data_IF_560753107042
#
_entry.id   IF_560753107042
#
_cell.length_a   1.000
_cell.length_b   1.000
_cell.length_c   1.000
_cell.angle_alpha   90.00
_cell.angle_beta   90.00
_cell.angle_gamma   90.00
#
_symmetry.space_group_name_H-M   'P 1'
#
loop_
_entity.id
_entity.type
_entity.pdbx_description
1 polymer ?
#
# COMPACT_ATOMS: atom_id res chain seq x y z
N UNK A 1 -65.81 55.42 6.21
CA UNK A 1 -66.42 54.74 5.30
C UNK A 1 -65.35 53.78 5.11
N UNK A 2 -65.32 52.28 5.42
CA UNK A 2 -65.23 50.58 4.63
C UNK A 2 -63.58 50.46 4.73
N UNK A 3 -63.38 49.79 5.76
CA UNK A 3 -62.48 48.33 5.47
C UNK A 3 -62.76 47.23 4.70
N UNK A 4 -61.72 47.28 3.89
CA UNK A 4 -61.91 45.98 2.51
C UNK A 4 -61.34 44.83 3.84
N UNK A 5 -61.81 43.70 3.62
CA UNK A 5 -61.03 42.54 4.25
C UNK A 5 -61.07 41.86 2.63
N UNK A 6 -59.37 41.67 2.66
CA UNK A 6 -58.94 40.94 1.52
C UNK A 6 -59.03 39.59 1.88
N UNK A 7 -59.80 38.78 1.42
CA UNK A 7 -59.85 37.60 1.42
C UNK A 7 -58.89 36.79 0.83
N UNK A 8 -57.90 36.43 1.50
CA UNK A 8 -56.31 35.89 1.15
C UNK A 8 -56.81 34.33 0.76
N UNK A 9 -58.01 33.76 0.83
CA UNK A 9 -57.42 31.88 0.47
C UNK A 9 -57.63 31.84 -1.37
N UNK A 10 -56.59 30.83 -1.47
CA UNK A 10 -56.54 31.40 -3.01
C UNK A 10 -57.75 29.93 -3.76
N UNK A 11 -58.13 30.10 -4.88
CA UNK A 11 -59.45 29.10 -5.15
C UNK A 11 -59.19 27.78 -5.63
N UNK A 12 -59.64 27.06 -5.48
CA UNK A 12 -59.36 24.93 -4.69
C UNK A 12 -58.76 24.56 -6.56
N UNK A 13 -58.98 25.28 -7.59
CA UNK A 13 -58.16 25.17 -8.62
C UNK A 13 -56.72 25.16 -8.92
N UNK A 14 -56.38 25.96 -8.33
CA UNK A 14 -54.83 26.28 -8.00
C UNK A 14 -54.19 25.33 -7.33
N UNK A 15 -55.11 24.28 -6.62
CA UNK A 15 -54.63 22.99 -5.89
C UNK A 15 -54.05 21.40 -6.80
N UNK A 16 -55.12 22.24 -7.56
CA UNK A 16 -55.28 20.93 -8.46
C UNK A 16 -54.47 20.83 -9.99
N UNK A 17 -53.84 22.09 -10.29
CA UNK A 17 -52.70 22.41 -11.01
C UNK A 17 -51.73 21.94 -10.06
N UNK A 18 -51.37 21.96 -9.17
CA UNK A 18 -49.95 21.86 -8.52
C UNK A 18 -49.74 20.38 -8.33
N UNK A 19 -51.06 19.86 -8.01
CA UNK A 19 -50.61 18.50 -8.02
C UNK A 19 -50.77 17.38 -9.22
N UNK A 20 -51.12 17.88 -10.05
CA UNK A 20 -50.70 17.30 -11.89
C UNK A 20 -49.26 17.98 -12.18
N UNK A 21 -49.09 18.92 -11.90
CA UNK A 21 -47.35 19.47 -11.87
C UNK A 21 -46.24 18.54 -11.15
N UNK A 22 -46.66 18.15 -10.65
CA UNK A 22 -46.14 17.49 -9.20
C UNK A 22 -46.03 15.69 -9.79
N UNK A 23 -46.96 15.06 -10.21
CA UNK A 23 -47.20 14.09 -10.87
C UNK A 23 -46.24 13.75 -12.49
N UNK A 24 -46.07 14.89 -12.81
CA UNK A 24 -45.47 14.94 -13.96
C UNK A 24 -43.87 15.25 -13.88
N UNK A 25 -43.10 15.74 -12.69
CA UNK A 25 -42.21 15.71 -12.36
C UNK A 25 -41.73 14.79 -11.97
N UNK A 26 -42.74 14.14 -11.65
CA UNK A 26 -41.91 12.70 -11.01
C UNK A 26 -41.82 11.34 -12.06
N UNK A 27 -42.44 11.76 -13.37
CA UNK A 27 -42.00 10.77 -14.83
C UNK A 27 -40.94 11.83 -15.43
N UNK A 28 -40.27 12.82 -15.18
CA UNK A 28 -38.91 13.14 -15.70
C UNK A 28 -37.83 13.52 -14.58
N UNK A 29 -38.36 12.85 -13.40
CA UNK A 29 -36.74 12.64 -12.64
C UNK A 29 -36.27 11.77 -13.42
N UNK A 30 -35.08 11.27 -14.32
CA UNK A 30 -34.26 10.37 -14.95
C UNK A 30 -34.06 9.29 -13.58
N UNK A 31 -34.61 8.17 -13.73
CA UNK A 31 -34.27 6.87 -13.04
C UNK A 31 -32.81 6.93 -12.73
N UNK A 32 -32.34 6.73 -11.43
CA UNK A 32 -31.12 6.89 -11.58
C UNK A 32 -30.93 5.55 -12.05
N UNK A 33 -30.00 5.00 -12.47
CA UNK A 33 -30.50 3.26 -13.47
C UNK A 33 -29.30 3.06 -12.31
N UNK A 34 -29.39 2.36 -11.63
CA UNK A 34 -28.95 1.43 -10.92
C UNK A 34 -27.71 0.53 -11.71
N UNK A 35 -27.02 0.34 -11.73
CA UNK A 35 -25.89 -0.26 -12.61
C UNK A 35 -26.53 -1.82 -12.15
N UNK A 36 -27.42 -2.06 -12.77
CA UNK A 36 -27.35 -3.62 -12.61
C UNK A 36 -28.15 -4.21 -13.83
N UNK A 37 -26.95 -5.51 -14.43
CA UNK A 37 -27.68 -6.18 -15.49
C UNK A 37 -28.95 -7.16 -14.61
N UNK A 38 -30.08 -7.11 -14.06
CA UNK A 38 -31.64 -7.13 -13.35
C UNK A 38 -31.26 -8.76 -14.32
N UNK A 39 -30.95 -9.13 -14.89
CA UNK A 39 -30.99 -10.64 -15.34
C UNK A 39 -29.79 -11.22 -14.76
N UNK A 40 -28.77 -10.93 -14.49
CA UNK A 40 -28.12 -11.90 -13.34
C UNK A 40 -28.80 -12.12 -11.71
N UNK A 41 -29.35 -11.32 -11.30
CA UNK A 41 -29.94 -11.38 -10.14
C UNK A 41 -30.91 -12.64 -10.01
N UNK A 42 -31.91 -12.47 -10.83
CA UNK A 42 -32.61 -13.45 -11.11
C UNK A 42 -32.61 -15.20 -10.67
N UNK A 43 -31.24 -15.16 -10.99
CA UNK A 43 -30.38 -16.65 -10.63
C UNK A 43 -29.57 -16.52 -9.91
N UNK A 44 -28.42 -15.38 -9.82
CA UNK A 44 -27.71 -15.40 -8.64
C UNK A 44 -28.17 -14.11 -7.69
N UNK A 45 -28.94 -14.40 -6.96
CA UNK A 45 -29.33 -13.66 -6.02
C UNK A 45 -28.22 -13.45 -4.97
N UNK A 46 -27.72 -14.21 -4.08
CA UNK A 46 -27.41 -14.01 -3.38
C UNK A 46 -26.00 -13.29 -3.27
N UNK A 47 -25.36 -13.61 -4.98
CA UNK A 47 -24.23 -12.41 -5.05
C UNK A 47 -24.16 -11.82 -5.56
N UNK A 48 -25.51 -11.45 -5.82
CA UNK A 48 -26.06 -10.07 -6.24
C UNK A 48 -26.57 -9.36 -5.31
N UNK A 49 -26.95 -9.73 -4.48
CA UNK A 49 -26.87 -9.04 -2.59
C UNK A 49 -25.57 -8.51 -2.02
N UNK A 50 -24.53 -9.63 -2.15
CA UNK A 50 -23.54 -9.02 -1.82
C UNK A 50 -22.63 -8.32 -2.26
N UNK A 51 -22.55 -8.22 -3.88
CA UNK A 51 -22.43 -7.30 -4.59
C UNK A 51 -22.92 -6.05 -4.30
N UNK A 52 -23.78 -6.08 -3.85
CA UNK A 52 -24.13 -4.27 -3.95
C UNK A 52 -24.05 -3.55 -2.71
N UNK A 53 -23.24 -4.51 -1.90
CA UNK A 53 -22.33 -3.74 -0.82
C UNK A 53 -21.43 -3.49 -1.06
N UNK A 54 -20.80 -3.65 -2.25
CA UNK A 54 -18.90 -3.74 -2.56
C UNK A 54 -19.17 -2.30 -2.76
N UNK A 55 -17.59 -1.64 -3.04
CA UNK A 55 -17.70 -0.33 -3.24
C UNK A 55 -17.52 -0.34 -4.96
N UNK A 56 -17.83 -1.47 -5.88
CA UNK A 56 -17.74 -1.91 -7.44
C UNK A 56 -19.36 -1.59 -7.64
N UNK A 57 -20.37 -1.57 -6.92
CA UNK A 57 -21.48 -1.80 -7.31
C UNK A 57 -21.66 -0.22 -7.83
N UNK A 58 -21.21 1.23 -6.80
CA UNK A 58 -21.52 2.10 -7.20
C UNK A 58 -20.02 3.23 -7.17
N UNK A 59 -19.75 3.66 -8.30
CA UNK A 59 -18.15 3.86 -8.33
C UNK A 59 -18.53 5.64 -8.74
N UNK A 60 -17.77 6.48 -9.29
CA UNK A 60 -18.08 7.71 -9.72
C UNK A 60 -17.54 7.84 -10.64
N UNK A 61 -17.41 6.88 -11.75
CA UNK A 61 -17.13 6.82 -13.60
C UNK A 61 -17.71 5.63 -13.66
N UNK A 62 -19.32 5.03 -13.08
CA UNK A 62 -20.01 3.94 -13.41
C UNK A 62 -19.59 2.87 -12.50
N UNK A 63 -20.75 2.03 -12.45
CA UNK A 63 -20.89 0.66 -11.69
C UNK A 63 -19.84 -0.05 -12.91
N UNK A 64 -18.83 -1.30 -11.72
CA UNK A 64 -18.63 -2.53 -12.32
C UNK A 64 -19.91 -3.28 -12.43
N UNK A 65 -19.93 -4.06 -13.50
CA UNK A 65 -20.89 -5.28 -13.88
C UNK A 65 -20.44 -6.84 -14.02
N UNK A 66 -21.57 -7.39 -13.68
CA UNK A 66 -20.68 -8.92 -14.05
C UNK A 66 -20.01 -9.27 -14.95
N UNK A 67 -20.34 -8.86 -15.68
CA UNK A 67 -19.63 -9.33 -17.03
C UNK A 67 -18.16 -8.63 -17.28
N UNK A 68 -17.75 -7.53 -16.22
CA UNK A 68 -16.21 -6.80 -16.23
C UNK A 68 -15.64 -7.92 -15.83
N UNK A 69 -15.32 -8.68 -15.17
CA UNK A 69 -14.92 -9.80 -14.03
C UNK A 69 -15.32 -11.24 -14.57
N UNK A 70 -16.65 -11.68 -14.96
CA UNK A 70 -16.84 -13.22 -15.39
C UNK A 70 -17.17 -12.82 -17.01
N UNK A 71 -16.85 -11.95 -17.46
CA UNK A 71 -16.74 -12.07 -19.37
C UNK A 71 -18.16 -11.88 -19.63
N UNK A 72 -18.31 -12.04 -21.08
CA UNK A 72 -19.96 -12.12 -21.94
C UNK A 72 -20.31 -13.23 -21.29
N UNK A 73 -21.94 -12.42 -21.12
CA UNK A 73 -23.04 -13.75 -20.79
C UNK A 73 -22.92 -14.30 -22.27
N UNK A 74 -23.16 -15.90 -21.55
CA UNK A 74 -23.33 -17.21 -21.76
C UNK A 74 -24.76 -17.51 -22.11
N UNK A 75 -25.22 -17.86 -22.80
CA UNK A 75 -26.73 -17.70 -23.24
C UNK A 75 -26.90 -19.20 -22.52
N UNK A 76 -27.88 -19.79 -21.64
CA UNK A 76 -27.68 -21.38 -20.95
C UNK A 76 -26.94 -21.58 -20.19
N UNK A 77 -26.07 -20.79 -19.85
CA UNK A 77 -25.30 -21.27 -19.04
C UNK A 77 -26.01 -22.08 -17.77
N UNK A 78 -25.96 -22.67 -16.51
CA UNK A 78 -24.32 -23.22 -16.73
C UNK A 78 -24.05 -24.50 -17.90
N UNK A 79 -25.20 -24.80 -18.38
CA UNK A 79 -25.39 -26.07 -19.75
C UNK A 79 -24.64 -25.94 -20.93
N UNK A 80 -24.18 -24.92 -21.48
CA UNK A 80 -23.53 -24.43 -22.59
C UNK A 80 -21.93 -23.71 -22.44
N UNK A 81 -21.47 -23.27 -21.06
CA UNK A 81 -20.43 -23.27 -20.72
C UNK A 81 -21.10 -22.40 -19.43
N UNK A 82 -19.66 -22.42 -18.47
CA UNK A 82 -19.70 -21.94 -16.75
C UNK A 82 -19.06 -20.49 -17.04
N UNK A 83 -19.59 -19.91 -16.93
CA UNK A 83 -19.60 -18.02 -16.28
C UNK A 83 -18.39 -17.86 -15.52
N UNK A 84 -17.23 -18.06 -15.29
CA UNK A 84 -15.85 -18.39 -14.60
C UNK A 84 -15.39 -16.89 -14.12
N UNK A 85 -15.06 -16.74 -13.08
CA UNK A 85 -14.03 -15.34 -12.94
C UNK A 85 -12.80 -16.09 -13.38
N UNK A 86 -11.88 -15.85 -13.78
CA UNK A 86 -10.54 -16.34 -13.64
C UNK A 86 -9.83 -16.03 -11.98
N UNK A 87 -9.11 -17.24 -11.19
CA UNK A 87 -8.54 -16.96 -9.70
C UNK A 87 -7.40 -16.16 -9.42
N UNK A 88 -6.90 -15.81 -11.06
CA UNK A 88 -5.83 -15.03 -11.03
C UNK A 88 -5.69 -13.50 -10.96
N UNK A 89 -4.52 -12.76 -10.22
CA UNK A 89 -4.80 -11.48 -9.84
C UNK A 89 -5.21 -11.11 -11.18
N UNK A 90 -5.01 -11.06 -12.39
CA UNK A 90 -4.54 -10.43 -13.46
C UNK A 90 -6.05 -10.01 -13.61
N UNK A 91 -7.58 -10.67 -13.56
CA UNK A 91 -9.01 -9.62 -13.45
C UNK A 91 -9.03 -8.54 -12.38
N UNK A 92 -8.15 -8.48 -11.51
CA UNK A 92 -8.24 -7.05 -10.71
C UNK A 92 -7.45 -6.23 -11.30
N UNK A 93 -6.24 -6.78 -11.82
CA UNK A 93 -5.40 -6.01 -12.23
C UNK A 93 -5.64 -4.78 -13.52
N UNK A 94 -6.91 -5.52 -14.59
CA UNK A 94 -7.39 -4.09 -15.40
C UNK A 94 -7.79 -2.81 -14.84
N UNK A 95 -8.13 -2.80 -13.78
CA UNK A 95 -8.77 -1.76 -12.89
C UNK A 95 -7.25 -1.06 -11.55
N UNK A 96 -7.03 -2.47 -11.39
CA UNK A 96 -6.18 -1.79 -9.77
C UNK A 96 -4.67 -2.40 -10.32
N UNK A 97 -4.54 -1.39 -11.19
CA UNK A 97 -2.61 -1.40 -11.88
C UNK A 97 -2.01 -1.01 -10.47
N UNK A 98 -2.13 0.01 -9.84
CA UNK A 98 -0.81 0.46 -8.91
C UNK A 98 -0.98 -0.96 -7.62
N UNK A 99 -2.61 -1.19 -7.15
CA UNK A 99 -2.25 -2.44 -5.95
C UNK A 99 -1.70 -3.68 -6.71
N UNK A 100 -1.85 -3.77 -7.79
CA UNK A 100 -1.70 -5.02 -8.12
C UNK A 100 0.09 -4.94 -7.96
N UNK A 101 0.92 -3.61 -8.61
CA UNK A 101 2.24 -3.50 -8.78
C UNK A 101 2.62 -4.08 -6.87
N UNK A 102 2.06 -3.00 -6.18
CA UNK A 102 2.96 -3.45 -4.93
C UNK A 102 2.39 -4.49 -4.95
N UNK A 103 1.23 -5.47 -4.59
CA UNK A 103 0.94 -7.07 -4.28
C UNK A 103 1.86 -7.79 -5.03
N UNK A 104 2.47 -7.68 -6.22
CA UNK A 104 3.10 -8.58 -7.06
C UNK A 104 4.35 -8.60 -6.56
N UNK A 105 5.48 -7.04 -6.16
CA UNK A 105 6.47 -6.78 -5.58
C UNK A 105 6.55 -7.41 -4.48
N UNK A 106 5.46 -7.75 -3.24
CA UNK A 106 5.84 -8.30 -2.07
C UNK A 106 5.85 -9.59 -1.97
N UNK A 107 6.18 -10.37 -0.86
CA UNK A 107 6.49 -11.27 -0.44
C UNK A 107 5.44 -12.45 -0.87
N UNK A 108 3.77 -12.01 -0.65
CA UNK A 108 2.67 -12.78 -1.07
C UNK A 108 2.98 -12.99 -2.88
N UNK A 109 2.88 -11.40 -3.49
CA UNK A 109 2.84 -11.70 -4.78
C UNK A 109 4.18 -13.10 -5.32
N UNK A 110 4.72 -12.57 -4.65
CA UNK A 110 6.16 -13.79 -5.14
C UNK A 110 6.43 -15.14 -4.64
N UNK A 111 5.14 -15.54 -3.47
CA UNK A 111 4.49 -16.50 -3.16
C UNK A 111 3.81 -17.09 -4.17
N UNK A 112 3.26 -16.05 -5.25
CA UNK A 112 1.69 -16.16 -5.97
C UNK A 112 0.66 -16.47 -5.46
N UNK A 113 0.29 -15.80 -4.12
CA UNK A 113 -0.99 -15.97 -3.27
C UNK A 113 -1.89 -14.68 -3.52
N UNK A 114 -3.06 -15.55 -4.61
CA UNK A 114 -3.80 -14.89 -5.14
C UNK A 114 -4.85 -13.33 -4.26
N UNK A 115 -4.99 -12.26 -5.01
CA UNK A 115 -6.26 -11.54 -4.36
C UNK A 115 -7.07 -12.11 -3.87
N UNK A 116 -8.06 -13.23 -4.21
CA UNK A 116 -9.06 -14.17 -3.92
C UNK A 116 -8.38 -15.04 -2.87
N UNK A 117 -7.56 -15.04 -2.32
CA UNK A 117 -7.08 -15.75 -1.18
C UNK A 117 -7.38 -14.83 -0.10
N UNK A 118 -7.00 -13.95 -0.23
CA UNK A 118 -7.61 -12.58 0.87
C UNK A 118 -8.99 -12.14 0.48
N UNK A 119 -9.77 -11.55 -0.39
CA UNK A 119 -10.75 -10.92 -0.34
C UNK A 119 -11.85 -11.73 -1.12
N UNK A 120 -13.13 -11.71 -0.81
CA UNK A 120 -14.59 -12.19 -1.19
C UNK A 120 -14.64 -10.96 -2.62
N UNK A 121 -14.85 -11.36 -3.98
CA UNK A 121 -14.77 -11.05 -4.99
C UNK A 121 -15.98 -10.33 -5.03
N UNK A 122 -17.36 -10.49 -4.54
CA UNK A 122 -18.27 -9.79 -5.01
C UNK A 122 -18.36 -8.90 -3.40
N UNK A 123 -18.37 -8.86 -2.16
CA UNK A 123 -18.22 -8.22 -1.28
C UNK A 123 -17.13 -7.18 -0.84
N UNK A 124 -15.94 -7.80 -2.00
CA UNK A 124 -14.19 -6.91 -2.15
C UNK A 124 -14.31 -6.82 -0.08
N UNK A 125 -14.69 -7.65 0.46
CA UNK A 125 -14.38 -7.78 2.14
C UNK A 125 -13.09 -9.17 2.08
N UNK A 126 -12.33 -8.73 3.46
CA UNK A 126 -11.71 -10.51 3.74
C UNK A 126 -12.60 -11.72 3.73
N UNK A 127 -12.05 -12.60 3.38
CA UNK A 127 -12.60 -14.02 3.64
C UNK A 127 -13.02 -14.25 5.02
N UNK A 128 -12.10 -13.86 5.45
CA UNK A 128 -11.95 -13.80 7.30
C UNK A 128 -11.36 -12.48 8.02
N UNK A 129 -12.29 -12.48 9.64
CA UNK A 129 -11.62 -11.50 10.15
C UNK A 129 -10.01 -11.23 9.97
N UNK A 130 -9.89 -10.18 9.83
CA UNK A 130 -8.18 -10.32 10.04
C UNK A 130 -7.33 -10.74 10.42
N UNK A 131 -7.42 -10.31 11.72
CA UNK A 131 -6.80 -11.39 12.82
C UNK A 131 -6.47 -13.11 12.01
N UNK A 132 -7.79 -13.94 12.14
CA UNK A 132 -7.76 -15.02 11.43
C UNK A 132 -7.10 -15.05 10.32
N UNK A 133 -7.63 -14.51 9.16
CA UNK A 133 -6.78 -14.59 7.96
C UNK A 133 -5.37 -14.52 8.09
N UNK A 134 -4.69 -14.13 8.35
CA UNK A 134 -3.29 -13.57 8.59
C UNK A 134 -2.83 -15.03 9.24
N UNK A 135 -3.50 -15.36 10.41
CA UNK A 135 -2.97 -16.04 11.09
C UNK A 135 -3.55 -17.59 10.80
N UNK A 136 -3.96 -17.64 9.73
CA UNK A 136 -4.26 -19.22 8.83
C UNK A 136 -3.15 -19.49 8.57
N UNK A 137 -1.85 -18.55 8.28
CA UNK A 137 -0.41 -19.03 7.86
C UNK A 137 0.54 -18.56 8.49
N UNK A 138 0.37 -17.55 8.82
CA UNK A 138 1.46 -16.54 9.98
C UNK A 138 1.19 -17.10 11.13
N UNK A 139 1.00 -18.15 11.75
CA UNK A 139 0.92 -18.85 13.16
C UNK A 139 2.68 -18.55 14.10
N UNK A 140 3.73 -18.37 13.41
CA UNK A 140 4.84 -18.40 13.86
C UNK A 140 5.15 -16.91 14.21
N UNK A 141 4.85 -16.24 13.41
CA UNK A 141 5.47 -14.82 13.32
C UNK A 141 4.62 -14.16 14.91
N UNK A 142 3.83 -14.45 15.60
CA UNK A 142 3.29 -13.51 16.65
C UNK A 142 4.07 -13.63 17.51
N UNK A 143 5.05 -14.47 17.88
CA UNK A 143 5.53 -14.50 19.35
C UNK A 143 6.62 -13.26 19.52
N UNK A 144 6.95 -12.26 18.50
CA UNK A 144 7.80 -11.26 18.81
C UNK A 144 7.47 -10.00 20.13
N UNK A 145 8.21 -9.40 20.59
CA UNK A 145 7.81 -8.53 21.34
C UNK A 145 7.13 -6.95 20.34
N UNK A 146 6.57 -7.01 19.45
CA UNK A 146 6.18 -6.39 18.90
C UNK A 146 4.92 -6.69 18.86
N UNK A 147 4.16 -7.88 17.63
CA UNK A 147 2.65 -8.47 17.62
C UNK A 147 2.73 -8.31 19.22
N UNK A 148 3.31 -8.94 20.38
CA UNK A 148 2.40 -9.51 21.51
C UNK A 148 2.01 -8.09 22.09
N UNK A 149 3.12 -6.69 22.46
CA UNK A 149 2.61 -5.63 23.07
C UNK A 149 1.64 -5.10 21.76
N UNK A 150 1.22 -4.63 20.26
CA UNK A 150 0.29 -4.02 19.79
C UNK A 150 -0.99 -4.45 19.95
N UNK A 151 -0.58 -6.40 19.75
CA UNK A 151 -1.78 -6.95 19.80
C UNK A 151 -2.39 -6.64 21.17
N UNK A 152 -1.96 -6.83 22.39
CA UNK A 152 -2.60 -6.20 23.48
C UNK A 152 -3.15 -4.58 23.60
N UNK A 153 -2.91 -4.38 22.77
CA UNK A 153 -3.25 -2.85 22.22
C UNK A 153 -4.90 -2.51 21.34
N UNK A 154 -5.10 -4.05 21.04
CA UNK A 154 -6.57 -3.62 20.16
C UNK A 154 -5.90 -3.25 18.73
N UNK A 155 -4.48 -3.55 18.56
CA UNK A 155 -3.92 -3.36 17.43
C UNK A 155 -4.53 -4.58 16.77
N UNK A 156 -4.52 -5.07 14.99
CA UNK A 156 -4.83 -5.88 14.19
C UNK A 156 -3.54 -5.46 13.14
N UNK A 157 -3.72 -6.66 12.03
CA UNK A 157 -2.45 -6.88 11.19
C UNK A 157 -2.48 -6.16 10.53
N UNK A 158 -3.16 -5.59 10.18
CA UNK A 158 -3.67 -4.51 9.02
C UNK A 158 -3.31 -3.14 9.56
N UNK A 159 -3.20 -2.86 10.58
CA UNK A 159 -2.60 -1.31 11.24
C UNK A 159 -1.32 -0.68 10.92
N UNK A 160 -0.52 -1.87 10.61
CA UNK A 160 0.96 -1.49 10.20
C UNK A 160 0.93 -2.57 8.70
N UNK A 161 0.59 -3.40 8.79
CA UNK A 161 1.05 -4.13 7.24
C UNK A 161 0.31 -3.47 6.05
N UNK A 162 -0.85 -3.22 5.87
CA UNK A 162 -1.51 -2.15 5.49
C UNK A 162 -1.75 -1.04 5.40
N UNK A 163 -0.82 -0.51 5.87
CA UNK A 163 -0.48 0.97 6.34
C UNK A 163 -0.86 2.19 4.88
N UNK A 164 -2.22 2.69 5.00
CA UNK A 164 -2.20 3.68 4.12
C UNK A 164 -0.44 4.29 3.61
N UNK A 165 -0.19 4.49 2.60
CA UNK A 165 1.04 5.91 2.46
C UNK A 165 0.25 7.23 2.02
N UNK A 166 0.31 8.18 3.06
CA UNK A 166 -0.10 9.25 2.58
C UNK A 166 0.53 9.94 1.17
N UNK A 167 0.10 10.79 0.53
CA UNK A 167 0.42 11.03 -0.88
C UNK A 167 1.50 11.27 -0.87
N UNK A 168 3.15 12.09 -0.67
CA UNK A 168 4.30 12.25 -0.61
C UNK A 168 3.88 14.06 -1.04
N UNK A 169 3.04 14.39 -2.09
CA UNK A 169 2.76 15.88 -2.89
C UNK A 169 1.32 16.13 -3.21
N UNK A 170 1.28 17.50 -2.95
CA UNK A 170 0.02 17.54 -2.90
C UNK A 170 -0.95 17.44 -4.39
N UNK A 171 -0.22 17.17 -5.67
CA UNK A 171 -0.33 16.74 -6.47
C UNK A 171 -1.23 15.57 -6.75
N UNK A 172 -0.92 14.74 -5.89
CA UNK A 172 -1.18 13.27 -5.50
C UNK A 172 -2.66 13.48 -4.25
N UNK A 173 -2.84 14.69 -3.96
CA UNK A 173 -3.70 15.04 -2.80
C UNK A 173 -5.13 15.02 -4.05
N UNK A 174 -5.07 15.48 -5.14
CA UNK A 174 -6.24 15.33 -5.69
C UNK A 174 -7.02 13.79 -6.49
N UNK A 175 -6.19 12.66 -5.60
CA UNK A 175 -6.38 11.66 -5.76
C UNK A 175 -6.89 11.35 -4.36
N UNK A 176 -6.61 11.85 -3.28
CA UNK A 176 -6.93 11.75 -1.89
C UNK A 176 -8.67 11.45 -1.39
N UNK A 177 -9.57 10.99 -1.96
CA UNK A 177 -11.06 10.84 -1.57
C UNK A 177 -10.85 9.12 -1.55
N UNK A 178 -9.73 8.48 -1.65
CA UNK A 178 -9.62 6.81 -1.33
C UNK A 178 -8.32 6.94 -1.19
N UNK A 179 -7.58 6.79 0.21
CA UNK A 179 -7.28 6.50 1.14
C UNK A 179 -7.14 4.89 0.65
N UNK A 180 -6.11 4.25 0.10
CA UNK A 180 -6.28 3.26 -0.70
C UNK A 180 -5.06 2.25 0.63
N UNK A 181 -5.34 1.61 1.35
CA UNK A 181 -4.36 -0.04 1.89
C UNK A 181 -3.51 -0.26 1.05
N UNK A 182 -1.83 -0.34 1.57
CA UNK A 182 -0.73 -0.52 0.31
C UNK A 182 -1.03 -1.97 0.95
N UNK A 183 -0.17 -2.35 -0.27
CA UNK A 183 -0.78 -4.24 -0.69
C UNK A 183 1.08 -4.41 -0.72
N UNK A 184 2.15 -4.06 -0.32
CA UNK A 184 3.27 -4.39 -0.34
C UNK A 184 3.40 -5.31 0.86
N UNK A 185 2.75 -4.98 2.10
CA UNK A 185 2.75 -5.91 3.22
C UNK A 185 4.03 -5.51 4.00
N UNK A 186 4.95 -4.49 3.47
CA UNK A 186 5.71 -4.01 4.49
C UNK A 186 5.52 -3.09 4.97
N UNK A 187 6.04 -3.24 6.70
CA UNK A 187 6.06 -2.14 7.40
C UNK A 187 6.97 -1.44 7.49
N UNK A 188 6.78 0.18 6.69
CA UNK A 188 7.41 0.86 6.35
C UNK A 188 7.39 1.96 8.18
N UNK A 189 8.11 2.66 8.59
CA UNK A 189 9.34 3.77 9.22
C UNK A 189 7.77 4.68 9.76
N UNK A 190 7.01 4.49 8.44
CA UNK A 190 5.66 5.66 8.66
C UNK A 190 4.54 5.08 9.39
N UNK A 191 4.36 3.51 9.20
CA UNK A 191 3.56 3.04 9.45
C UNK A 191 3.29 3.39 11.43
N UNK A 192 5.31 3.11 11.73
CA UNK A 192 4.93 3.48 13.58
C UNK A 192 4.62 5.16 13.91
N UNK A 193 5.38 5.89 12.82
CA UNK A 193 4.99 7.91 13.18
C UNK A 193 3.53 7.77 12.90
N UNK A 194 2.49 6.87 12.48
CA UNK A 194 1.21 7.57 12.17
C UNK A 194 0.94 7.38 13.58
N UNK A 195 1.14 7.02 14.58
CA UNK A 195 0.28 6.52 15.93
C UNK A 195 1.35 6.83 16.92
N UNK A 196 3.01 6.56 16.95
CA UNK A 196 3.76 7.31 17.50
C UNK A 196 4.37 8.72 17.28
N UNK A 197 3.68 9.66 16.72
CA UNK A 197 3.84 10.85 16.09
C UNK A 197 4.94 11.75 17.46
N UNK A 198 4.37 11.66 18.60
CA UNK A 198 4.81 12.25 19.43
C UNK A 198 5.82 11.45 20.31
N UNK A 199 6.47 10.72 20.29
CA UNK A 199 7.34 9.56 20.61
C UNK A 199 8.94 9.51 19.40
N UNK A 200 8.48 8.96 18.48
CA UNK A 200 9.45 9.52 17.28
C UNK A 200 10.10 10.75 16.87
N UNK A 201 9.28 11.74 17.72
CA UNK A 201 9.60 13.19 17.25
C UNK A 201 10.42 13.68 18.55
N UNK A 202 10.50 12.67 19.67
CA UNK A 202 11.17 13.18 20.95
C UNK A 202 12.62 12.35 20.23
N UNK A 203 12.88 12.39 19.52
CA UNK A 203 14.78 12.89 19.56
C UNK A 203 15.23 13.58 18.82
N UNK A 204 14.03 14.87 18.43
CA UNK A 204 14.51 15.23 17.83
C UNK A 204 13.99 17.04 18.13
N UNK A 205 14.01 17.11 19.30
CA UNK A 205 13.78 18.09 20.11
C UNK A 205 15.31 18.53 21.11
N UNK A 206 15.99 19.37 19.79
CA UNK A 206 16.76 20.31 20.18
C UNK A 206 17.20 20.48 21.46
N UNK A 207 17.74 19.67 22.31
CA UNK A 207 17.93 20.75 23.89
C UNK A 207 18.09 22.46 23.32
N UNK A 208 17.46 22.68 24.82
CA UNK A 208 17.30 24.31 24.68
C UNK A 208 18.54 25.40 24.03
N UNK A 209 19.75 25.05 24.92
CA UNK A 209 20.84 25.40 24.13
C UNK A 209 21.59 24.84 23.17
N UNK A 210 21.53 24.12 22.07
CA UNK A 210 21.46 23.95 20.79
C UNK A 210 22.03 24.92 19.90
N UNK A 211 23.08 25.45 19.33
CA UNK A 211 23.14 26.52 18.34
C UNK A 211 22.21 26.99 17.36
N UNK A 212 21.57 27.83 16.67
CA UNK A 212 20.55 27.85 15.60
C UNK A 212 20.86 27.18 14.87
N UNK A 213 20.23 26.66 14.05
CA UNK A 213 20.79 26.28 12.31
C UNK A 213 21.09 27.18 11.64
N UNK A 214 22.53 26.80 11.16
CA UNK A 214 23.34 27.74 10.19
C UNK A 214 22.27 28.86 8.95
N UNK A 215 22.37 29.77 8.94
CA UNK A 215 21.60 30.50 7.93
C UNK A 215 21.20 29.99 6.40
N UNK A 216 22.42 29.41 6.55
CA UNK A 216 22.50 28.48 4.98
C UNK A 216 22.71 26.99 4.89
N UNK A 217 21.98 26.51 4.87
CA UNK A 217 22.14 24.76 5.43
C UNK A 217 22.45 24.07 4.38
N UNK A 218 22.61 24.87 2.97
CA UNK A 218 23.12 24.00 1.46
C UNK A 218 24.90 24.43 1.41
N UNK A 219 25.58 25.49 1.70
CA UNK A 219 26.64 25.42 2.30
C UNK A 219 27.29 24.36 3.23
N UNK A 220 26.78 24.17 4.62
CA UNK A 220 27.23 23.15 5.39
C UNK A 220 27.17 22.15 4.69
N UNK A 221 25.92 21.67 4.18
CA UNK A 221 25.67 20.05 3.83
C UNK A 221 27.06 20.10 2.35
N UNK A 222 27.26 20.66 1.73
CA UNK A 222 28.45 20.97 1.10
C UNK A 222 29.65 20.88 1.30
N UNK A 223 29.98 21.65 1.99
CA UNK A 223 31.57 21.60 3.26
C UNK A 223 31.43 20.44 3.63
N UNK A 224 30.12 19.40 4.33
CA UNK A 224 30.63 18.15 4.77
C UNK A 224 30.71 17.67 3.39
N UNK A 225 29.70 17.09 2.74
CA UNK A 225 29.98 16.39 1.45
C UNK A 225 31.68 16.27 1.38
N UNK A 226 31.83 17.36 0.95
CA UNK A 226 33.46 17.83 0.28
C UNK A 226 34.27 17.24 1.70
N UNK A 227 33.95 17.38 2.96
CA UNK A 227 35.05 16.85 3.99
C UNK A 227 34.90 15.14 4.03
N UNK A 228 33.63 14.36 3.98
CA UNK A 228 33.23 13.16 3.61
C UNK A 228 34.08 12.31 2.35
N UNK A 229 33.55 13.18 1.23
CA UNK A 229 34.91 13.06 -0.14
C UNK A 229 36.09 12.52 0.31
N UNK A 230 36.85 13.53 0.76
CA UNK A 230 38.31 13.48 0.92
C UNK A 230 38.34 12.76 2.80
N UNK A 231 37.89 12.40 3.68
CA UNK A 231 38.13 10.93 4.31
C UNK A 231 38.12 9.78 3.60
N UNK A 232 37.02 10.01 2.61
CA UNK A 232 36.86 8.66 1.98
C UNK A 232 38.22 8.35 0.85
N UNK A 233 38.53 9.29 0.06
CA UNK A 233 40.00 9.56 -0.77
C UNK A 233 40.95 9.34 0.34
N UNK A 234 41.31 9.53 1.77
CA UNK A 234 42.68 9.20 2.62
C UNK A 234 42.57 8.18 2.90
N UNK A 235 41.19 7.91 3.28
CA UNK A 235 41.25 6.15 3.41
C UNK A 235 41.52 5.36 2.80
N UNK A 236 41.36 5.15 1.26
CA UNK A 236 41.81 4.82 0.18
C UNK A 236 43.45 4.68 0.19
N UNK A 237 44.10 5.96 0.27
CA UNK A 237 45.21 6.13 0.40
C UNK A 237 46.15 5.68 0.84
N UNK A 238 45.32 5.45 2.53
CA UNK A 238 46.26 4.78 3.54
C UNK A 238 46.10 3.24 3.35
N UNK A 239 44.75 2.91 2.79
CA UNK A 239 44.28 1.24 2.55
C UNK A 239 45.55 0.61 1.39
N UNK A 240 45.81 1.63 0.12
CA UNK A 240 46.55 0.96 -0.97
C UNK A 240 47.75 1.35 -0.07
N UNK A 241 48.37 2.12 0.47
CA UNK A 241 50.05 2.42 1.50
C UNK A 241 50.41 1.27 2.40
N UNK A 242 49.06 0.86 2.81
CA UNK A 242 49.03 -0.37 3.80
C UNK A 242 49.22 -1.91 3.51
N UNK A 243 48.56 -1.87 1.81
CA UNK A 243 49.02 -2.78 1.11
C UNK A 243 50.42 -2.90 0.77
N UNK A 244 50.61 -2.14 0.14
CA UNK A 244 52.58 -2.21 -0.28
C UNK A 244 53.11 -2.46 0.71
N UNK A 245 53.28 -1.55 1.69
CA UNK A 245 53.99 -1.99 2.69
C UNK A 245 54.02 -3.58 3.42
N UNK A 246 52.66 -3.81 3.44
CA UNK A 246 52.68 -5.30 4.11
C UNK A 246 53.21 -6.36 2.67
N UNK A 247 52.99 -6.42 1.50
CA UNK A 247 53.36 -6.73 0.46
C UNK A 247 54.83 -6.92 0.43
N UNK A 248 55.27 -5.46 0.60
CA UNK A 248 57.15 -5.44 0.53
C UNK A 248 57.44 -6.46 1.47
N UNK A 249 57.35 -5.63 2.81
CA UNK A 249 57.45 -6.50 4.06
C UNK A 249 57.34 -8.10 4.29
N UNK A 250 56.63 -8.60 3.88
CA UNK A 250 56.40 -9.99 3.56
C UNK A 250 56.89 -10.94 2.74
N UNK A 251 57.23 -10.37 1.71
CA UNK A 251 57.99 -10.50 0.25
C UNK A 251 59.25 -10.33 1.02
N UNK A 252 59.95 -9.66 1.46
CA UNK A 252 61.07 -9.34 2.23
C UNK A 252 61.65 -10.64 3.33
N UNK A 253 61.18 -10.56 4.10
CA UNK A 253 61.14 -11.83 5.39
C UNK A 253 60.99 -12.94 4.34
N UNK A 254 59.77 -13.57 3.47
CA UNK A 254 60.10 -14.89 2.84
C UNK A 254 60.99 -15.14 2.15
N UNK A 255 61.55 -13.84 1.36
CA UNK A 255 63.01 -14.63 1.47
C UNK A 255 63.61 -14.64 2.21
N UNK A 256 64.29 -13.77 2.91
CA UNK A 256 65.10 -14.46 4.37
C UNK A 256 64.59 -15.68 4.25
N UNK A 257 63.43 -16.47 4.94
CA UNK A 257 63.32 -17.31 5.34
C UNK A 257 64.03 -18.41 4.84
N UNK A 258 63.30 -18.33 3.26
CA UNK A 258 64.00 -19.43 2.38
C UNK A 258 65.07 -19.82 2.48
N UNK A 259 66.21 -18.76 2.26
CA UNK A 259 67.90 -18.44 2.20
C UNK A 259 67.55 -18.87 3.52
N UNK A 260 67.56 -18.88 4.69
CA UNK A 260 67.94 -19.54 6.35
C UNK A 260 67.60 -20.93 5.81
N UNK A 261 66.64 -20.97 5.76
CA UNK A 261 65.96 -22.95 5.80
C UNK A 261 66.48 -23.32 4.32
N UNK A 262 67.22 -22.75 3.12
CA UNK A 262 67.99 -23.42 2.48
C UNK A 262 69.56 -23.64 2.79
N UNK A 263 69.69 -22.92 3.60
CA UNK A 263 71.42 -22.91 3.79
C UNK A 263 71.67 -23.74 5.81
N UNK A 264 70.54 -23.98 5.92
CA UNK A 264 70.32 -25.16 7.24
C UNK A 264 70.41 -26.60 6.46
N UNK A 265 69.44 -27.01 5.34
CA UNK A 265 69.21 -27.65 4.75
C UNK A 265 70.53 -28.15 3.81
N UNK A 266 70.75 -27.33 3.13
CA UNK A 266 72.66 -27.74 2.65
C UNK A 266 73.65 -28.67 3.68
N UNK A 267 73.77 -27.70 4.81
CA UNK A 267 74.81 -28.42 6.05
C UNK A 267 74.25 -29.24 6.15
N UNK A 268 72.88 -29.69 6.78
CA UNK A 268 72.52 -31.40 7.16
C UNK A 268 73.17 -32.37 6.18
N UNK A 269 73.03 -31.52 4.90
CA UNK A 269 72.99 -32.69 3.53
C UNK A 269 74.74 -32.90 3.71
N UNK A 270 75.46 -32.13 4.48
CA UNK A 270 76.59 -32.41 4.29
C UNK A 270 77.84 -32.76 5.63
N UNK A 271 77.25 -33.16 6.75
CA UNK A 271 77.53 -33.47 8.05
C UNK A 271 77.51 -34.74 7.94
#
# INVERSE_FOLDING_TARGET
MHKKNINLNPPAWRWLQLSSLALLLCFLLPTLVLAESPECAECHEDESVAWQDSPHASTADGAVTCEDCHGAYVKDHPKKGMMQLGVDSASCQKCHADTHQQWQASSHGQANVQCISCHLSHSQEFRLTDELLCTSCHRADLKDFNHTTHTRADLSCTDCHLSSLLPDSPESASLAEKITPNHSFAVTSQACVDCHEQKAHQTIFRPANSPNPPDDPLAELQARLKSSQQDNQSLKGLSVAGLGMGLGIGGMLGIVFVMVAGRLSYRSEKS
#
